data_IF_986365231376
#
_entry.id   IF_986365231376
#
_cell.length_a   1.000
_cell.length_b   1.000
_cell.length_c   1.000
_cell.angle_alpha   90.00
_cell.angle_beta   90.00
_cell.angle_gamma   90.00
#
_symmetry.space_group_name_H-M   'P 1'
#
loop_
_entity.id
_entity.type
_entity.pdbx_description
1 polymer ?
#
# COMPACT_ATOMS: atom_id res chain seq x y z
N UNK A 1 9.32 -16.81 -7.49
CA UNK A 1 9.47 -16.79 -6.12
C UNK A 1 9.13 -15.10 -5.77
N UNK A 2 8.41 -14.50 -5.85
CA UNK A 2 8.47 -12.63 -5.16
C UNK A 2 8.64 -12.72 -3.91
N UNK A 3 9.72 -11.94 -3.48
CA UNK A 3 10.73 -11.89 -2.26
C UNK A 3 9.77 -11.27 -1.61
N UNK A 4 8.95 -11.96 -0.57
CA UNK A 4 8.17 -11.24 0.63
C UNK A 4 9.06 -9.64 1.12
N UNK A 5 10.29 -9.47 1.03
CA UNK A 5 10.77 -8.14 1.54
C UNK A 5 10.52 -7.13 0.45
N UNK A 6 10.45 -7.73 -0.75
CA UNK A 6 10.14 -6.50 -1.57
C UNK A 6 8.69 -5.93 -2.00
N UNK A 7 7.99 -7.16 -1.58
CA UNK A 7 6.43 -6.97 -1.84
C UNK A 7 6.38 -5.69 -0.49
N UNK A 8 6.81 -6.17 0.98
CA UNK A 8 6.89 -5.20 2.53
C UNK A 8 7.47 -3.74 1.64
N UNK A 9 8.45 -3.38 1.13
CA UNK A 9 9.35 -2.65 0.50
C UNK A 9 8.62 -1.53 -0.28
N UNK A 10 7.57 -2.60 -1.47
CA UNK A 10 6.60 -1.40 -2.36
C UNK A 10 5.31 -1.38 -1.67
N UNK A 11 4.89 -2.01 -0.36
CA UNK A 11 3.89 -1.19 0.21
C UNK A 11 4.51 -0.09 0.87
N UNK A 12 5.36 0.28 1.43
CA UNK A 12 5.83 0.95 2.33
C UNK A 12 5.68 2.72 1.15
N UNK A 13 6.45 1.64 -0.47
CA UNK A 13 6.33 2.95 -0.86
C UNK A 13 5.55 3.61 -1.77
N UNK A 14 4.36 2.46 -1.88
CA UNK A 14 2.82 2.94 -2.43
C UNK A 14 2.43 3.57 -1.09
N UNK A 15 2.70 3.93 0.22
CA UNK A 15 1.66 4.15 1.53
C UNK A 15 2.26 5.70 1.13
N UNK A 16 3.62 6.04 1.55
CA UNK A 16 4.34 7.26 1.66
C UNK A 16 3.99 7.97 -0.03
N UNK A 17 4.42 7.18 -1.19
CA UNK A 17 3.27 8.36 -2.22
C UNK A 17 1.74 8.73 -2.17
N UNK A 18 1.00 7.46 -1.92
CA UNK A 18 -0.21 7.91 -1.54
C UNK A 18 -0.89 9.23 -0.39
N UNK A 19 0.02 8.73 0.97
CA UNK A 19 -0.31 10.08 1.73
C UNK A 19 0.32 11.50 0.98
N UNK A 20 1.54 11.05 0.63
CA UNK A 20 1.61 12.71 -0.42
C UNK A 20 1.01 13.30 -1.42
N UNK A 21 0.30 12.14 -1.97
CA UNK A 21 -0.61 12.92 -3.27
C UNK A 21 -2.41 12.94 -2.44
N UNK A 22 -2.27 12.47 -1.62
CA UNK A 22 -3.69 13.08 -0.72
C UNK A 22 -3.23 14.22 -0.29
N UNK A 23 -1.71 14.68 0.77
CA UNK A 23 -1.77 15.82 1.29
C UNK A 23 -1.80 17.05 0.07
N UNK A 24 -1.67 16.39 -1.15
CA UNK A 24 -1.73 17.30 -2.62
C UNK A 24 -3.03 17.65 -2.64
N UNK A 25 -3.86 16.99 -2.53
CA UNK A 25 -5.43 16.98 -2.74
C UNK A 25 -5.32 16.37 -4.10
N UNK A 26 -4.12 15.74 -4.27
CA UNK A 26 -4.24 15.24 -6.19
C UNK A 26 -5.04 13.73 -5.74
N UNK A 27 -5.37 13.29 -5.12
CA UNK A 27 -6.38 12.11 -4.61
C UNK A 27 -7.42 11.79 -3.07
N UNK A 28 -8.90 11.60 -3.03
CA UNK A 28 -9.44 12.02 -1.98
C UNK A 28 -8.77 10.24 -0.74
N UNK A 29 -9.17 10.79 -0.14
CA UNK A 29 -9.52 9.64 0.93
C UNK A 29 -9.54 8.41 0.80
N UNK A 30 -10.60 8.45 0.11
CA UNK A 30 -11.55 6.70 -0.59
C UNK A 30 -10.61 6.20 -1.19
N UNK A 31 -10.07 6.98 -2.56
CA UNK A 31 -8.91 6.60 -3.52
C UNK A 31 -7.69 5.76 -2.74
N UNK A 32 -7.11 6.52 -1.78
CA UNK A 32 -6.37 6.42 -0.96
C UNK A 32 -6.28 5.15 -0.09
N UNK A 33 -7.22 4.87 0.59
CA UNK A 33 -7.72 3.83 1.41
C UNK A 33 -7.78 2.55 0.78
N UNK A 34 -8.89 2.51 -0.61
CA UNK A 34 -9.11 1.42 -1.18
C UNK A 34 -7.79 0.51 -1.67
N UNK A 35 -6.82 1.45 -1.92
CA UNK A 35 -5.62 1.67 -2.46
C UNK A 35 -4.98 0.44 -1.60
N UNK A 36 -4.91 1.13 -0.39
CA UNK A 36 -4.46 0.40 1.16
C UNK A 36 -4.85 -0.69 1.34
N UNK A 37 -6.28 -0.80 1.37
CA UNK A 37 -6.63 -2.32 1.64
C UNK A 37 -6.39 -3.30 0.46
N UNK A 38 -5.98 -3.40 -0.74
CA UNK A 38 -5.78 -4.15 -1.83
C UNK A 38 -4.71 -4.64 -1.40
N UNK A 39 -3.19 -3.77 -1.03
CA UNK A 39 -2.36 -4.18 -0.45
C UNK A 39 -1.86 -5.17 0.74
N UNK A 40 -3.19 -4.48 1.38
CA UNK A 40 -3.20 -5.52 2.91
C UNK A 40 -3.94 -6.52 2.65
N UNK A 41 -4.44 -6.56 1.54
CA UNK A 41 -4.97 -8.41 1.72
C UNK A 41 -4.18 -8.90 0.58
N UNK A 42 -3.57 -8.53 0.13
CA UNK A 42 -2.12 -9.07 -0.58
C UNK A 42 -0.98 -9.53 0.16
N UNK A 43 -0.88 -9.03 1.18
CA UNK A 43 0.26 -8.93 1.93
C UNK A 43 -0.01 -10.02 2.71
N UNK A 44 -1.20 -10.47 3.48
CA UNK A 44 -2.56 -11.17 4.19
C UNK A 44 -2.56 -12.46 3.05
N UNK A 45 -2.62 -12.83 1.97
CA UNK A 45 -2.79 -14.02 0.99
C UNK A 45 -1.31 -14.78 1.20
N UNK A 46 -0.58 -13.36 0.98
CA UNK A 46 0.98 -14.14 0.95
C UNK A 46 1.68 -14.59 2.82
N UNK A 47 0.71 -14.79 3.52
CA UNK A 47 0.99 -14.66 5.04
C UNK A 47 2.21 -13.87 5.48
N UNK A 48 1.98 -12.85 5.04
CA UNK A 48 2.84 -11.78 5.92
C UNK A 48 1.87 -10.62 6.98
N UNK A 49 2.10 -11.34 8.16
CA UNK A 49 1.62 -10.01 9.50
C UNK A 49 1.93 -8.74 9.29
N UNK A 50 1.64 -7.63 9.02
CA UNK A 50 1.81 -6.21 8.97
C UNK A 50 1.77 -6.26 10.29
#
# INVERSE_FOLDING_TARGET
>A
MTNKTEIIKAFREARIAGEKLLSQGKISWEQYASTMVGFELTLREMGVNL
#
